data_IF_118062812439
#
_entry.id   IF_118062812439
#
_cell.length_a   1.000
_cell.length_b   1.000
_cell.length_c   1.000
_cell.angle_alpha   90.00
_cell.angle_beta   90.00
_cell.angle_gamma   90.00
#
_symmetry.space_group_name_H-M   'P 1'
#
loop_
_entity.id
_entity.type
_entity.pdbx_description
1 polymer ?
#
# COMPACT_ATOMS: atom_id res chain seq x y z
N UNK A 1 11.34 -19.15 -10.09
CA UNK A 1 10.86 -18.05 -9.74
C UNK A 1 9.93 -16.69 -8.84
N UNK A 2 10.51 -16.96 -7.66
CA UNK A 2 10.12 -16.02 -6.16
C UNK A 2 10.83 -15.20 -6.15
N UNK A 3 10.79 -14.13 -6.25
CA UNK A 3 10.89 -12.59 -5.84
C UNK A 3 9.76 -12.72 -4.28
N UNK A 4 10.35 -11.80 -3.63
CA UNK A 4 9.03 -10.87 -2.60
C UNK A 4 9.45 -9.85 -2.57
N UNK A 5 8.84 -8.58 -2.37
CA UNK A 5 8.81 -7.23 -1.62
C UNK A 5 7.60 -6.95 -0.81
N UNK A 6 8.37 -5.99 -0.46
CA UNK A 6 7.77 -5.60 0.75
C UNK A 6 8.04 -3.66 0.91
N UNK A 7 6.11 -3.43 0.77
CA UNK A 7 6.21 -2.01 1.05
C UNK A 7 5.67 -1.32 2.24
N UNK A 8 6.14 -0.41 2.61
CA UNK A 8 5.54 0.85 3.65
C UNK A 8 4.74 1.78 2.89
N UNK A 9 3.68 2.18 3.84
CA UNK A 9 2.96 3.01 3.59
C UNK A 9 2.39 3.86 4.94
N UNK A 10 2.38 5.65 4.71
CA UNK A 10 1.86 6.70 5.79
C UNK A 10 0.60 7.07 5.68
N UNK A 11 -0.26 7.48 6.20
CA UNK A 11 -1.33 8.09 6.37
C UNK A 11 -0.85 9.16 6.93
N UNK A 12 -1.98 10.25 6.89
CA UNK A 12 -2.20 11.44 8.00
C UNK A 12 -3.20 11.57 8.73
N UNK A 13 -3.42 11.97 9.82
CA UNK A 13 -4.27 12.63 10.53
C UNK A 13 -3.98 14.32 10.78
N UNK A 14 -5.30 14.86 10.60
CA UNK A 14 -5.43 16.31 11.35
C UNK A 14 -4.90 15.98 12.58
N UNK A 15 -4.45 17.58 12.73
CA UNK A 15 -3.79 17.90 14.40
C UNK A 15 -4.88 17.36 15.56
N UNK A 16 -4.75 16.34 16.22
CA UNK A 16 -5.57 15.89 17.41
C UNK A 16 -5.89 14.25 17.40
N UNK A 17 -6.51 13.88 15.61
CA UNK A 17 -7.29 13.22 15.26
C UNK A 17 -6.53 11.73 15.60
N UNK A 18 -6.86 10.66 16.17
CA UNK A 18 -5.86 9.88 16.36
C UNK A 18 -6.83 8.44 15.99
N UNK A 19 -5.96 7.67 14.95
CA UNK A 19 -7.02 6.10 14.66
C UNK A 19 -8.02 5.70 15.74
N UNK A 20 -8.79 5.48 16.02
CA UNK A 20 -9.98 5.16 17.09
C UNK A 20 -9.79 3.48 16.50
N UNK A 21 -10.11 2.73 17.26
CA UNK A 21 -10.32 1.05 17.26
C UNK A 21 -10.89 0.92 16.05
N UNK A 22 -12.28 1.24 16.03
CA UNK A 22 -12.90 1.47 15.06
C UNK A 22 -12.51 1.28 13.42
N UNK A 23 -11.87 2.41 13.69
CA UNK A 23 -10.73 2.78 12.36
C UNK A 23 -9.91 2.11 12.10
N UNK A 24 -9.34 1.54 12.89
CA UNK A 24 -8.09 0.30 12.85
C UNK A 24 -8.81 -0.76 12.42
N UNK A 25 -9.55 -1.61 13.26
CA UNK A 25 -10.59 -2.80 12.93
C UNK A 25 -10.81 -2.58 10.94
N UNK A 26 -11.43 -1.37 10.67
CA UNK A 26 -11.84 -1.18 9.27
C UNK A 26 -10.63 -1.39 8.47
N UNK A 27 -9.43 -0.85 8.88
CA UNK A 27 -8.09 -0.68 8.14
C UNK A 27 -7.95 -1.93 8.06
N UNK A 28 -7.63 -2.77 9.04
CA UNK A 28 -6.87 -3.92 8.88
C UNK A 28 -7.80 -4.89 8.13
N UNK A 29 -8.96 -4.87 8.75
CA UNK A 29 -10.19 -5.91 7.41
C UNK A 29 -9.99 -5.49 6.13
N UNK A 30 -10.05 -4.25 5.86
CA UNK A 30 -9.71 -3.84 3.88
C UNK A 30 -8.27 -4.39 3.44
N UNK A 31 -7.42 -4.11 4.69
CA UNK A 31 -5.51 -4.07 3.83
C UNK A 31 -6.12 -5.73 4.22
N UNK A 32 -6.81 -6.58 4.82
CA UNK A 32 -6.55 -8.07 5.07
C UNK A 32 -7.39 -8.43 3.77
N UNK A 33 -8.42 -8.14 3.29
CA UNK A 33 -9.22 -8.46 2.06
C UNK A 33 -8.33 -8.58 0.94
N UNK A 34 -6.96 -8.19 0.74
CA UNK A 34 -6.22 -8.04 -0.42
C UNK A 34 -5.32 -9.89 -0.37
N UNK A 35 -5.30 -10.31 1.05
CA UNK A 35 -4.36 -11.40 0.68
C UNK A 35 -5.19 -12.69 -0.19
N UNK A 36 -4.27 -13.34 -0.04
CA UNK A 36 -4.33 -14.66 -1.70
C UNK A 36 -3.59 -14.78 -2.47
N UNK A 37 -4.64 -15.25 -4.09
CA UNK A 37 -4.05 -15.18 -5.30
C UNK A 37 -5.62 -14.33 -5.89
N UNK A 38 -5.03 -13.64 -6.29
CA UNK A 38 -6.24 -12.28 -7.36
C UNK A 38 -5.74 -11.85 -8.50
N UNK A 39 -7.17 -11.18 -9.38
CA UNK A 39 -6.53 -10.90 -10.53
C UNK A 39 -6.14 -9.03 -10.37
N UNK A 40 -4.79 -8.86 -10.45
CA UNK A 40 -4.53 -7.19 -10.27
C UNK A 40 -4.63 -6.31 -11.23
N UNK A 41 -5.22 -6.71 -12.59
CA UNK A 41 -5.24 -5.92 -13.74
C UNK A 41 -5.51 -4.46 -13.82
N UNK A 42 -6.68 -4.30 -12.98
CA UNK A 42 -6.86 -2.77 -12.29
C UNK A 42 -6.09 -2.17 -11.78
N UNK A 43 -5.37 -2.96 -11.12
CA UNK A 43 -4.38 -2.54 -10.02
C UNK A 43 -3.05 -2.27 -10.56
N UNK A 44 -2.59 -1.91 -11.76
CA UNK A 44 -1.85 -1.21 -12.58
C UNK A 44 -2.48 -0.36 -14.12
N UNK A 45 -1.39 0.23 -14.58
CA UNK A 45 -1.76 1.13 -15.45
C UNK A 45 -1.73 0.19 -16.91
N UNK A 46 -3.06 0.78 -17.67
CA UNK A 46 -3.42 0.69 -19.21
C UNK A 46 -2.21 -0.55 -20.03
N UNK A 47 -1.46 0.76 -20.00
CA UNK A 47 -0.60 0.56 -21.01
C UNK A 47 0.47 -0.54 -20.60
N UNK A 48 0.94 -0.92 -19.19
CA UNK A 48 1.61 -2.00 -18.84
C UNK A 48 0.98 -3.00 -18.60
N UNK A 49 -0.53 -3.01 -18.39
CA UNK A 49 -1.35 -4.11 -19.00
C UNK A 49 -1.32 -4.65 -19.99
N UNK A 50 -1.43 -3.76 -20.97
CA UNK A 50 -1.00 -4.52 -22.24
C UNK A 50 0.05 -4.83 -22.83
N UNK A 51 0.76 -4.73 -22.21
CA UNK A 51 2.39 -4.78 -22.70
C UNK A 51 3.21 -5.86 -22.05
N UNK A 52 3.02 -5.43 -20.65
CA UNK A 52 4.25 -6.58 -19.69
C UNK A 52 3.14 -7.48 -18.92
N UNK A 53 2.50 -7.30 -19.07
CA UNK A 53 1.02 -8.25 -17.38
C UNK A 53 -0.18 -8.89 -18.10
N UNK A 54 0.03 -8.84 -19.60
CA UNK A 54 -1.32 -8.54 -20.69
C UNK A 54 -2.22 -10.77 -19.83
N UNK A 55 -1.17 -11.42 -19.12
CA UNK A 55 -1.86 -13.22 -19.05
C UNK A 55 -0.96 -12.91 -17.71
N UNK A 56 -0.56 -11.97 -16.97
CA UNK A 56 0.54 -12.60 -15.91
C UNK A 56 -0.19 -11.14 -15.70
N UNK A 57 -1.67 -11.22 -14.76
CA UNK A 57 -2.09 -10.23 -14.08
C UNK A 57 -2.45 -10.85 -12.33
N UNK A 58 -2.56 -12.14 -12.48
CA UNK A 58 -2.40 -12.43 -11.02
C UNK A 58 -1.26 -12.55 -10.10
N UNK A 59 -1.80 -12.28 -8.78
CA UNK A 59 -0.46 -11.75 -7.59
C UNK A 59 -0.99 -12.83 -6.74
N UNK A 60 -0.39 -12.98 -5.78
CA UNK A 60 -0.34 -13.00 -4.37
C UNK A 60 0.56 -12.41 -3.27
N UNK A 61 -0.82 -11.89 -2.43
CA UNK A 61 -0.31 -11.38 -1.81
C UNK A 61 -0.23 -12.06 0.04
N UNK A 62 0.12 -12.19 0.65
CA UNK A 62 0.34 -12.91 1.74
C UNK A 62 0.06 -12.31 3.46
N UNK A 63 0.50 -11.07 3.43
CA UNK A 63 0.08 -10.07 4.59
C UNK A 63 0.08 -8.70 3.72
N UNK A 64 -1.16 -8.22 4.57
CA UNK A 64 -1.09 -6.59 4.18
C UNK A 64 -1.71 -6.36 5.47
N UNK A 65 -0.94 -5.35 6.42
CA UNK A 65 -2.00 -5.03 8.04
C UNK A 65 -1.28 -4.05 8.22
N UNK A 66 -1.96 -3.43 8.77
CA UNK A 66 -0.70 -2.06 10.24
C UNK A 66 0.28 -2.49 10.79
N UNK A 67 1.58 -2.39 10.91
CA UNK A 67 1.91 -2.98 10.73
C UNK A 67 3.03 -2.64 12.51
N UNK A 68 2.83 -1.03 12.36
CA UNK A 68 3.00 0.00 13.66
C UNK A 68 2.43 1.10 13.46
N UNK A 69 2.05 2.31 14.38
CA UNK A 69 1.60 3.35 14.52
C UNK A 69 1.99 4.28 15.52
N UNK A 70 2.63 4.79 16.22
CA UNK A 70 3.03 5.91 17.86
C UNK A 70 3.20 7.22 17.04
N UNK A 71 2.73 8.40 17.31
CA UNK A 71 2.71 9.27 17.50
C UNK A 71 4.15 10.40 17.17
N UNK A 72 4.15 11.75 16.25
CA UNK A 72 5.09 11.83 16.37
C UNK A 72 5.75 12.54 17.94
N UNK A 73 7.43 12.18 18.24
CA UNK A 73 7.53 12.88 19.20
C UNK A 73 7.02 13.68 20.45
N UNK A 74 7.33 13.07 21.72
CA UNK A 74 6.50 13.51 22.91
C UNK A 74 7.26 14.77 23.25
N UNK A 75 7.13 15.91 22.96
CA UNK A 75 7.11 17.34 22.80
C UNK A 75 5.44 17.81 23.26
N UNK A 76 5.02 18.79 24.20
CA UNK A 76 3.71 19.07 24.98
C UNK A 76 2.84 19.59 24.00
N UNK A 77 2.59 19.73 22.47
CA UNK A 77 1.91 20.39 21.44
C UNK A 77 1.87 19.55 20.00
N UNK A 78 0.56 18.71 20.26
CA UNK A 78 -0.37 18.40 18.72
C UNK A 78 0.83 17.86 17.77
N UNK A 79 0.90 16.69 17.74
CA UNK A 79 1.86 15.98 16.52
C UNK A 79 0.61 15.06 16.02
N UNK A 80 1.11 15.29 14.53
CA UNK A 80 0.57 14.11 13.66
C UNK A 80 0.72 12.93 13.50
N UNK A 81 -0.29 11.98 13.99
CA UNK A 81 -0.61 10.98 13.98
C UNK A 81 0.02 9.92 12.74
N UNK A 82 0.55 9.04 12.66
CA UNK A 82 1.25 8.14 11.51
C UNK A 82 1.29 6.81 11.63
N UNK A 83 0.55 5.76 11.13
CA UNK A 83 1.10 4.56 10.99
C UNK A 83 1.22 3.78 9.60
N UNK A 84 2.38 3.26 9.84
CA UNK A 84 2.62 2.20 8.91
C UNK A 84 1.99 0.67 8.42
N UNK A 85 1.81 0.73 7.44
CA UNK A 85 1.18 -0.21 6.29
C UNK A 85 2.53 -1.34 6.11
N UNK A 86 2.12 -2.30 6.45
CA UNK A 86 3.57 -3.54 5.98
C UNK A 86 2.51 -4.31 4.89
N UNK A 87 2.99 -4.40 3.19
CA UNK A 87 2.76 -5.42 2.87
C UNK A 87 3.70 -6.52 2.30
N UNK A 88 3.45 -8.02 2.00
CA UNK A 88 4.59 -8.61 1.96
C UNK A 88 3.46 -9.72 0.88
N UNK A 89 3.90 -9.47 -0.98
CA UNK A 89 3.91 -10.54 -1.49
C UNK A 89 4.71 -10.94 -2.17
N UNK A 90 4.34 -12.26 -3.45
CA UNK A 90 5.32 -12.73 -4.25
C UNK A 90 6.07 -11.88 -5.46
N UNK A 91 4.99 -10.55 -6.09
CA UNK A 91 5.21 -9.66 -6.61
C UNK A 91 4.54 -9.03 -6.69
N UNK A 92 5.04 -7.23 -7.17
CA UNK A 92 3.61 -6.63 -7.50
C UNK A 92 3.73 -6.13 -8.90
N UNK A 93 3.12 -5.66 -9.19
CA UNK A 93 2.86 -5.18 -10.77
C UNK A 93 3.11 -3.41 -10.55
N UNK A 94 3.46 -2.53 -11.73
CA UNK A 94 3.41 -1.47 -11.77
C UNK A 94 1.97 -0.41 -11.31
N UNK A 95 2.55 0.05 -9.97
CA UNK A 95 1.82 0.82 -9.10
C UNK A 95 0.43 0.48 -8.21
N UNK A 96 0.90 -1.39 -8.40
CA UNK A 96 -0.52 -1.89 -7.34
C UNK A 96 -0.55 -1.89 -6.69
N UNK A 97 0.41 -1.56 -5.37
CA UNK A 97 0.37 -1.41 -4.08
C UNK A 97 -0.05 0.21 -3.89
N UNK A 98 0.27 1.02 -4.56
CA UNK A 98 -0.57 2.35 -4.29
C UNK A 98 -2.07 2.27 -4.51
N UNK A 99 -2.14 1.73 -5.42
CA UNK A 99 -3.61 1.31 -5.77
C UNK A 99 -4.43 0.85 -4.68
N UNK A 100 -3.99 -0.31 -4.01
CA UNK A 100 -4.47 -1.16 -3.15
C UNK A 100 -4.61 -0.61 -1.80
N UNK A 101 -3.35 0.65 -1.67
CA UNK A 101 -3.64 1.66 -0.59
C UNK A 101 -4.89 2.79 -0.72
N UNK A 102 -4.80 2.86 -1.82
CA UNK A 102 -5.70 4.02 -2.65
C UNK A 102 -7.58 3.44 -2.25
N UNK A 103 -7.66 1.92 -2.61
CA UNK A 103 -9.06 1.49 -2.72
C UNK A 103 -9.47 0.70 -0.88
N UNK A 104 -8.35 0.35 -0.19
CA UNK A 104 -8.74 0.84 1.54
C UNK A 104 -9.05 1.82 1.96
N UNK A 105 -8.36 2.85 1.87
CA UNK A 105 -8.37 4.34 2.33
C UNK A 105 -9.98 4.54 2.20
N UNK A 106 -10.36 4.91 0.79
CA UNK A 106 -11.44 5.13 -0.06
C UNK A 106 -12.44 4.49 0.67
N UNK A 107 -12.29 3.01 1.24
CA UNK A 107 -13.18 2.04 1.57
C UNK A 107 -13.37 2.54 3.26
N UNK A 108 -12.29 2.66 3.89
CA UNK A 108 -12.25 2.93 5.38
C UNK A 108 -13.56 4.33 5.41
N UNK A 109 -12.52 5.50 4.57
CA UNK A 109 -13.57 6.52 4.18
C UNK A 109 -14.82 6.79 4.19
N UNK A 110 -15.13 5.93 3.49
CA UNK A 110 -16.67 5.82 2.83
C UNK A 110 -17.95 4.88 3.64
N UNK A 111 -16.91 4.05 4.67
CA UNK A 111 -17.93 3.66 5.53
C UNK A 111 -18.52 2.28 4.86
N UNK A 112 -17.74 2.23 3.94
CA UNK A 112 -18.74 0.40 3.20
C UNK A 112 -18.27 -0.31 3.87
N UNK A 113 -18.68 -1.38 3.56
CA UNK A 113 -17.82 -3.35 4.07
C UNK A 113 -16.53 -3.42 3.44
N UNK A 114 -15.52 -3.39 4.11
CA UNK A 114 -14.49 -3.59 3.37
C UNK A 114 -13.77 -5.01 2.82
N UNK A 115 -14.91 -5.78 3.09
CA UNK A 115 -14.20 -7.10 2.55
C UNK A 115 -15.28 -7.20 1.34
N UNK A 116 -16.40 -6.77 0.89
CA UNK A 116 -17.28 -6.65 -0.40
C UNK A 116 -16.48 -5.82 -1.14
N UNK A 117 -15.97 -4.51 -0.67
CA UNK A 117 -15.65 -3.47 -1.58
C UNK A 117 -14.62 -3.71 -2.10
N UNK A 118 -13.59 -4.11 -1.28
CA UNK A 118 -12.32 -4.48 -1.73
C UNK A 118 -12.38 -5.47 -2.62
N UNK A 119 -12.65 -7.10 -2.60
CA UNK A 119 -13.38 -7.92 -3.64
C UNK A 119 -13.90 -7.59 -4.81
N UNK A 120 -14.83 -6.73 -4.55
CA UNK A 120 -15.34 -5.97 -5.90
C UNK A 120 -14.52 -5.55 -6.57
N UNK A 121 -13.56 -4.67 -5.98
CA UNK A 121 -12.83 -3.88 -6.76
C UNK A 121 -11.13 -4.97 -7.73
N UNK A 122 -10.78 -6.52 -7.05
CA UNK A 122 -10.46 -7.20 -6.99
C UNK A 122 -10.87 -8.24 -8.36
N UNK A 123 -12.56 -8.28 -7.97
CA UNK A 123 -13.24 -8.90 -9.14
C UNK A 123 -13.42 -8.12 -10.20
N UNK A 124 -13.19 -6.72 -11.11
CA UNK A 124 -13.04 -6.10 -12.50
C UNK A 124 -14.00 -4.79 -11.70
N UNK A 125 -14.73 -5.01 -10.73
CA UNK A 125 -16.00 -3.81 -10.55
C UNK A 125 -15.49 -2.89 -9.80
N UNK A 126 -16.39 -1.91 -10.78
CA UNK A 126 -15.87 -0.12 -10.54
C UNK A 126 -16.68 0.19 -8.88
N UNK A 127 -15.58 0.91 -8.27
CA UNK A 127 -15.77 1.15 -7.25
C UNK A 127 -16.86 2.03 -7.01
N UNK A 128 -18.06 2.11 -6.11
CA UNK A 128 -19.35 2.75 -6.11
C UNK A 128 -18.94 4.22 -6.43
N UNK A 129 -20.05 4.71 -7.55
CA UNK A 129 -19.63 6.04 -7.51
C UNK A 129 -18.29 6.70 -8.35
N UNK A 130 -17.36 6.12 -8.49
CA UNK A 130 -16.40 6.37 -9.04
C UNK A 130 -16.45 7.09 -10.44
N UNK A 131 -16.48 8.46 -10.84
CA UNK A 131 -16.90 8.49 -12.29
C UNK A 131 -15.87 8.08 -13.59
N UNK A 132 -14.77 7.20 -13.02
CA UNK A 132 -14.12 6.71 -13.67
C UNK A 132 -13.71 5.28 -13.59
N UNK A 133 -13.14 4.80 -14.36
CA UNK A 133 -11.99 3.28 -14.31
C UNK A 133 -11.28 3.12 -13.45
N UNK A 134 -10.84 4.29 -13.33
CA UNK A 134 -9.09 4.16 -12.88
C UNK A 134 -9.05 4.35 -11.78
N UNK A 135 -8.60 3.45 -10.61
CA UNK A 135 -8.23 3.90 -9.20
C UNK A 135 -6.90 4.97 -9.26
N UNK A 136 -7.26 5.92 -8.06
CA UNK A 136 -6.48 6.97 -7.78
C UNK A 136 -4.67 6.04 -7.36
N UNK A 137 -3.61 6.89 -7.23
CA UNK A 137 -2.49 6.55 -6.93
C UNK A 137 -2.26 7.10 -5.92
N UNK A 138 -2.04 6.42 -4.56
CA UNK A 138 -1.71 7.47 -3.27
C UNK A 138 -0.14 7.53 -3.27
N UNK A 139 0.34 8.90 -3.00
CA UNK A 139 1.81 9.07 -3.17
C UNK A 139 2.61 7.81 -3.33
N UNK A 140 3.93 8.26 -4.05
CA UNK A 140 4.97 7.43 -3.81
C UNK A 140 6.02 7.16 -2.75
N UNK A 141 6.09 8.32 -2.61
CA UNK A 141 7.42 9.29 -1.51
C UNK A 141 7.36 8.36 -0.35
N UNK A 142 6.32 7.75 0.23
CA UNK A 142 5.40 7.00 1.33
C UNK A 142 6.22 5.35 1.59
N UNK A 143 5.90 4.88 -0.55
CA UNK A 143 6.40 3.70 -0.34
C UNK A 143 7.71 3.32 -0.34
N UNK A 144 7.90 2.90 0.40
CA UNK A 144 9.21 2.22 0.99
C UNK A 144 9.69 0.75 0.76
N UNK A 145 10.58 -0.09 -0.19
CA UNK A 145 11.09 -1.45 -0.19
C UNK A 145 12.05 -1.77 1.10
N UNK A 146 11.44 -2.79 1.99
CA UNK A 146 12.13 -3.04 3.54
C UNK A 146 12.71 -4.37 3.24
N UNK A 147 12.15 -5.69 2.74
CA UNK A 147 12.81 -6.58 2.50
C UNK A 147 12.17 -7.10 1.05
N UNK A 148 13.32 -8.16 0.29
CA UNK A 148 13.33 -8.44 -0.67
C UNK A 148 13.75 -10.18 0.21
N UNK A 149 12.87 -11.21 -0.24
CA UNK A 149 13.41 -12.79 -0.15
C UNK A 149 13.30 -13.21 -1.48
N UNK A 150 14.79 -13.89 -1.07
CA UNK A 150 15.27 -14.93 -2.76
C UNK A 150 15.04 -15.96 -2.16
N UNK A 151 14.46 -16.99 -2.96
CA UNK A 151 15.09 -18.47 -2.71
C UNK A 151 16.55 -18.35 -3.02
N UNK A 152 16.60 -19.88 -2.40
CA UNK A 152 18.22 -20.34 -2.59
C UNK A 152 19.25 -20.48 -3.35
N UNK A 153 18.43 -20.83 -4.41
CA UNK A 153 19.00 -20.70 -6.06
C UNK A 153 19.20 -19.53 -6.44
N UNK A 154 17.92 -18.25 -5.99
CA UNK A 154 18.26 -16.94 -6.52
C UNK A 154 19.29 -16.28 -5.41
N UNK A 155 19.32 -16.55 -4.13
CA UNK A 155 20.66 -16.02 -3.62
C UNK A 155 21.83 -16.23 -3.64
N UNK A 156 22.08 -17.85 -4.73
CA UNK A 156 23.72 -18.33 -5.30
C UNK A 156 23.78 -17.54 -6.40
N UNK A 157 22.62 -17.42 -7.33
CA UNK A 157 23.11 -16.38 -8.51
C UNK A 157 23.27 -14.55 -7.96
N UNK A 158 22.75 -14.32 -6.99
CA UNK A 158 23.13 -13.05 -6.42
C UNK A 158 23.78 -13.21 -6.21
N UNK A 159 24.81 -14.06 -5.08
CA UNK A 159 25.77 -14.21 -4.73
C UNK A 159 26.89 -14.07 -5.67
N UNK A 160 26.90 -14.60 -6.63
CA UNK A 160 28.22 -14.92 -7.71
C UNK A 160 28.13 -13.18 -8.82
N UNK A 161 26.92 -13.17 -8.73
CA UNK A 161 27.68 -11.58 -9.36
C UNK A 161 27.78 -10.75 -8.29
N UNK A 162 27.60 -10.19 -7.13
CA UNK A 162 27.83 -9.76 -5.79
C UNK A 162 29.01 -9.91 -5.48
N UNK A 163 29.98 -11.25 -6.00
CA UNK A 163 31.01 -11.51 -5.60
C UNK A 163 32.04 -10.83 -6.82
N UNK A 164 31.81 -10.81 -8.12
CA UNK A 164 31.92 -10.39 -9.42
C UNK A 164 32.16 -8.97 -8.91
N UNK A 165 31.43 -8.09 -8.56
CA UNK A 165 30.92 -6.65 -8.83
C UNK A 165 32.08 -6.41 -7.48
N UNK A 166 32.26 -6.82 -6.22
CA UNK A 166 32.33 -5.82 -5.02
C UNK A 166 33.91 -6.20 -4.71
N UNK A 167 34.39 -7.20 -5.63
CA UNK A 167 35.73 -7.53 -5.08
C UNK A 167 36.00 -7.95 -3.65
N UNK A 168 34.86 -9.19 -3.40
CA UNK A 168 35.49 -9.71 -2.10
C UNK A 168 35.00 -9.34 -0.94
N UNK A 169 34.35 -7.99 -0.54
CA UNK A 169 34.09 -7.51 0.89
C UNK A 169 33.02 -8.53 1.27
N UNK A 170 33.17 -8.75 2.60
CA UNK A 170 32.42 -10.04 3.35
C UNK A 170 31.01 -9.64 3.40
N UNK A 171 29.64 -10.28 2.32
CA UNK A 171 28.73 -9.76 2.13
C UNK A 171 27.86 -9.90 3.40
N UNK A 172 28.06 -10.33 4.99
CA UNK A 172 27.44 -10.59 5.36
C UNK A 172 27.48 -8.58 5.82
N UNK A 173 29.12 -8.39 5.86
CA UNK A 173 28.93 -6.94 6.30
C UNK A 173 28.00 -5.95 5.41
N UNK A 174 28.00 -6.39 3.86
CA UNK A 174 27.29 -5.39 2.75
C UNK A 174 26.08 -5.39 3.41
N UNK A 175 24.97 -6.60 3.37
CA UNK A 175 23.78 -6.66 3.43
C UNK A 175 23.44 -6.43 4.67
N UNK A 176 24.44 -6.53 5.90
CA UNK A 176 23.85 -5.74 7.41
C UNK A 176 23.92 -4.17 7.15
N UNK A 177 25.12 -3.57 6.43
CA UNK A 177 24.93 -2.69 6.25
C UNK A 177 23.53 -1.69 5.57
N UNK A 178 23.61 -2.34 4.43
CA UNK A 178 22.54 -2.15 3.32
C UNK A 178 20.61 -2.30 4.34
N UNK A 179 20.93 -3.38 5.20
CA UNK A 179 19.54 -3.69 6.22
C UNK A 179 19.91 -2.20 7.44
N UNK A 180 21.03 -2.09 7.63
CA UNK A 180 20.88 -1.09 8.79
C UNK A 180 20.86 0.24 8.21
N UNK A 181 21.29 0.52 7.09
CA UNK A 181 20.75 2.01 6.06
C UNK A 181 19.29 1.99 5.66
N UNK A 182 18.54 0.62 5.08
CA UNK A 182 17.35 0.81 5.17
C UNK A 182 16.40 0.88 6.17
N UNK A 183 16.95 0.10 7.62
CA UNK A 183 16.21 0.70 8.89
C UNK A 183 16.81 2.06 9.25
N UNK A 184 17.61 2.96 8.86
CA UNK A 184 17.69 4.37 9.16
C UNK A 184 17.18 5.16 9.18
N UNK A 185 16.67 5.84 10.28
CA UNK A 185 16.01 6.92 10.67
C UNK A 185 15.94 8.12 10.00
N UNK A 186 17.05 8.04 8.65
CA UNK A 186 17.52 8.72 7.70
C UNK A 186 16.23 9.05 6.55
N UNK A 187 15.96 7.36 6.13
CA UNK A 187 15.35 7.41 5.45
C UNK A 187 13.72 7.55 5.69
N UNK A 188 13.27 7.42 6.78
CA UNK A 188 12.01 7.34 7.78
C UNK A 188 11.79 9.13 7.80
N UNK A 189 12.89 9.51 7.67
CA UNK A 189 12.66 11.07 8.27
C UNK A 189 12.68 11.91 6.72
N UNK A 190 12.67 11.42 5.57
CA UNK A 190 13.36 12.05 4.24
C UNK A 190 12.02 11.52 3.70
N UNK A 191 11.66 10.22 3.85
CA UNK A 191 9.72 9.90 3.53
C UNK A 191 9.08 10.79 4.22
N UNK A 192 9.13 10.95 5.33
CA UNK A 192 8.46 12.03 6.24
C UNK A 192 8.03 13.59 5.67
N UNK A 193 9.40 14.19 5.70
CA UNK A 193 9.62 15.80 4.74
C UNK A 193 9.07 15.42 3.50
N UNK A 194 9.34 14.40 2.28
CA UNK A 194 8.75 14.93 0.84
C UNK A 194 7.05 14.24 1.07
N UNK A 195 6.49 13.46 1.37
CA UNK A 195 5.67 12.68 1.22
C UNK A 195 4.80 13.19 2.55
N UNK A 196 3.92 13.96 2.85
CA UNK A 196 4.01 14.33 3.99
C UNK A 196 2.83 15.26 3.04
N UNK A 197 3.66 16.42 2.46
CA UNK A 197 3.36 17.53 1.25
C UNK A 197 2.55 16.59 -0.08
N UNK A 198 3.33 15.60 -0.14
CA UNK A 198 2.43 14.68 -1.05
C UNK A 198 0.54 14.18 -0.86
N UNK A 199 0.99 13.71 0.39
CA UNK A 199 0.15 13.50 0.87
C UNK A 199 -1.09 14.71 1.41
N UNK A 200 -0.68 15.41 1.78
CA UNK A 200 -1.51 16.61 1.58
C UNK A 200 -2.20 17.15 0.38
N UNK A 201 -1.59 17.04 -0.66
CA UNK A 201 -2.32 17.28 -2.09
C UNK A 201 -2.97 16.29 -2.41
N UNK A 202 -2.95 15.11 -2.19
CA UNK A 202 -3.59 13.84 -1.99
C UNK A 202 -5.11 13.55 -1.38
N UNK A 203 -4.80 13.99 -0.01
CA UNK A 203 -5.81 13.97 0.21
C UNK A 203 -7.42 14.28 0.08
N UNK A 204 -7.74 15.50 -0.74
CA UNK A 204 -9.31 16.19 -1.26
C UNK A 204 -9.40 15.38 -2.20
N UNK A 205 -8.60 14.30 -3.00
CA UNK A 205 -9.23 13.92 -4.22
C UNK A 205 -9.60 12.55 -3.80
N UNK A 206 -9.09 12.09 -2.75
CA UNK A 206 -9.41 10.74 -1.64
C UNK A 206 -10.90 11.03 -1.26
N UNK A 207 -10.73 12.10 -0.16
CA UNK A 207 -11.99 12.55 0.46
C UNK A 207 -12.74 12.37 -0.75
N UNK A 208 -13.29 13.46 -2.04
CA UNK A 208 -14.06 13.22 -3.07
C UNK A 208 -14.45 11.96 -3.57
N UNK A 209 -13.87 10.93 -3.49
CA UNK A 209 -14.25 9.87 -4.30
C UNK A 209 -14.66 8.95 -2.74
N UNK A 210 -13.97 9.32 -1.45
CA UNK A 210 -14.95 8.55 -0.60
C UNK A 210 -16.55 8.42 -0.07
N UNK A 211 -16.60 10.33 -0.81
CA UNK A 211 -17.62 10.69 -0.05
C UNK A 211 -18.94 10.39 -1.86
N UNK A 212 -18.37 10.12 -2.43
CA UNK A 212 -19.04 9.53 -3.58
C UNK A 212 -19.76 8.12 -3.89
N UNK A 213 -18.34 7.00 -3.06
CA UNK A 213 -18.94 5.99 -2.89
C UNK A 213 -19.97 6.15 -1.59
N UNK A 214 -19.97 6.35 -0.35
CA UNK A 214 -20.94 6.88 0.61
C UNK A 214 -22.47 6.90 -0.03
N UNK A 215 -22.27 8.19 -0.90
CA UNK A 215 -23.19 8.64 -1.46
C UNK A 215 -23.93 7.59 -1.84
N UNK A 216 -23.42 6.99 -3.10
CA UNK A 216 -23.76 5.87 -3.99
C UNK A 216 -24.52 4.81 -3.30
N UNK A 217 -23.91 4.46 -2.11
CA UNK A 217 -23.91 3.36 -1.36
C UNK A 217 -25.50 3.58 -1.02
N UNK A 218 -26.22 5.12 -0.03
CA UNK A 218 -27.21 5.45 0.43
C UNK A 218 -28.09 5.54 -0.57
N UNK A 219 -27.79 5.71 -2.31
CA UNK A 219 -28.99 5.57 -3.28
C UNK A 219 -29.25 4.21 -3.39
N UNK A 220 -28.47 2.83 -3.20
CA UNK A 220 -28.72 1.92 -3.67
C UNK A 220 -30.10 1.00 -2.53
N UNK A 221 -29.45 1.88 -0.86
CA UNK A 221 -29.76 1.28 0.01
C UNK A 221 -31.43 1.56 0.25
N UNK A 222 -31.48 2.64 -0.50
CA UNK A 222 -33.18 3.78 -0.25
C UNK A 222 -33.80 2.97 -1.55
N UNK A 223 -33.56 2.45 -2.80
CA UNK A 223 -33.96 1.99 -3.86
C UNK A 223 -34.49 0.27 -3.65
N UNK A 224 -33.60 -0.25 -2.78
CA UNK A 224 -33.80 -1.59 -2.01
C UNK A 224 -35.25 -1.42 -0.98
N UNK A 225 -35.54 -0.95 -0.80
CA UNK A 225 -36.52 -0.20 0.68
C UNK A 225 -37.87 0.22 -0.11
N UNK A 226 -37.78 0.67 -1.12
CA UNK A 226 -39.48 0.69 -2.24
C UNK A 226 -39.70 -0.35 -3.22
#
# INVERSE_FOLDING_TARGET
DKFRQCGGWLIKAAWGYRLTPAARKAADEALAAFSGCHDFSRFTEKEKLETEYRDRTRRTVKHFEVYGGGGGDGGSGGGIEMVQLRVTGSSFMYHQIRKMVFVALATILSRLDPMETVHASLSGRKLPGATGSELLLAPGELLLLREIHLSDDAAVCLEEATASAYGGEDRADALNRLRLEFKSERIYRKAKEVGLPALERWLPDLAFVARNMANAAARLQHTRRV
#
